data_IF_978329871513
#
_entry.id   IF_978329871513
#
_cell.length_a   1.000
_cell.length_b   1.000
_cell.length_c   1.000
_cell.angle_alpha   90.00
_cell.angle_beta   90.00
_cell.angle_gamma   90.00
#
_symmetry.space_group_name_H-M   'P 1'
#
loop_
_entity.id
_entity.type
_entity.pdbx_description
1 polymer ?
#
# COMPACT_ATOMS: atom_id res chain seq x y z
N UNK A 1 -1.11 20.23 -5.44
CA UNK A 1 -0.76 20.12 -4.05
C UNK A 1 -2.09 20.67 -3.64
N UNK A 2 -3.40 20.92 -4.92
CA UNK A 2 -4.86 20.97 -3.99
C UNK A 2 -5.56 20.54 -5.13
N UNK A 3 -6.42 19.27 -4.26
CA UNK A 3 -6.85 18.10 -4.29
C UNK A 3 -7.56 18.92 -6.02
N UNK A 4 -7.72 19.80 -6.52
CA UNK A 4 -8.07 19.83 -7.92
C UNK A 4 -9.41 20.00 -8.37
N UNK A 5 -10.42 19.75 -6.93
CA UNK A 5 -11.87 20.39 -7.20
C UNK A 5 -12.27 21.50 -7.91
N UNK A 6 -13.20 21.18 -8.19
CA UNK A 6 -13.89 22.74 -8.55
C UNK A 6 -14.74 23.17 -7.57
N UNK A 7 -14.14 24.41 -7.28
CA UNK A 7 -14.99 25.37 -5.98
C UNK A 7 -15.92 25.97 -6.09
N UNK A 8 -16.38 25.70 -7.44
CA UNK A 8 -18.29 26.20 -7.51
C UNK A 8 -18.93 24.81 -7.71
N UNK A 9 -18.45 24.23 -7.58
CA UNK A 9 -19.03 22.31 -7.52
C UNK A 9 -19.47 21.72 -6.48
N UNK A 10 -20.83 21.65 -6.15
CA UNK A 10 -20.97 20.38 -5.52
C UNK A 10 -19.88 18.84 -5.53
N UNK A 11 -19.99 18.14 -3.89
CA UNK A 11 -19.32 16.97 -3.98
C UNK A 11 -19.76 16.61 -5.33
N UNK A 12 -21.48 16.27 -5.30
CA UNK A 12 -21.80 15.51 -6.16
C UNK A 12 -21.41 15.60 -7.56
N UNK A 13 -21.22 16.77 -7.64
CA UNK A 13 -21.06 17.79 -9.60
C UNK A 13 -19.43 17.26 -9.53
N UNK A 14 -18.73 17.28 -8.22
CA UNK A 14 -17.17 16.96 -8.89
C UNK A 14 -17.46 15.52 -9.01
N UNK A 15 -17.53 15.00 -8.53
CA UNK A 15 -17.78 13.42 -8.58
C UNK A 15 -17.94 13.17 -10.08
N UNK A 16 -19.24 13.35 -9.73
CA UNK A 16 -20.02 13.49 -11.54
C UNK A 16 -19.34 13.84 -12.55
N UNK A 17 -18.51 14.34 -12.90
CA UNK A 17 -18.12 15.63 -13.23
C UNK A 17 -17.29 15.07 -15.18
N UNK A 18 -16.56 14.13 -15.10
CA UNK A 18 -16.01 13.34 -15.78
C UNK A 18 -16.91 12.27 -16.38
N UNK A 19 -18.48 11.43 -15.85
CA UNK A 19 -19.16 10.69 -16.12
C UNK A 19 -19.87 12.17 -17.17
N UNK A 20 -20.11 13.20 -16.50
CA UNK A 20 -21.09 14.10 -17.84
C UNK A 20 -20.44 14.58 -18.83
N UNK A 21 -19.00 14.40 -18.73
CA UNK A 21 -18.14 15.08 -20.15
C UNK A 21 -18.14 13.84 -21.27
N UNK A 22 -18.12 12.38 -20.79
CA UNK A 22 -18.66 11.56 -21.39
C UNK A 22 -19.93 11.19 -22.02
N UNK A 23 -20.88 12.66 -21.63
CA UNK A 23 -22.07 12.04 -22.04
C UNK A 23 -23.25 11.05 -21.80
N UNK A 24 -22.76 10.59 -20.41
CA UNK A 24 -23.62 9.89 -19.76
C UNK A 24 -25.00 10.94 -19.13
N UNK A 25 -26.21 9.94 -19.31
CA UNK A 25 -27.31 10.54 -18.87
C UNK A 25 -27.06 10.74 -17.41
N UNK A 26 -28.47 11.85 -17.00
CA UNK A 26 -28.12 12.98 -15.85
C UNK A 26 -28.11 11.85 -14.69
N UNK A 27 -29.16 10.96 -15.05
CA UNK A 27 -29.52 9.68 -14.08
C UNK A 27 -29.14 8.92 -13.65
N UNK A 28 -28.11 8.18 -15.00
CA UNK A 28 -27.28 7.48 -14.64
C UNK A 28 -25.91 8.47 -13.78
N UNK A 29 -25.08 9.35 -14.57
CA UNK A 29 -24.37 9.56 -13.56
C UNK A 29 -24.58 10.02 -12.20
N UNK A 30 -25.77 10.66 -11.56
CA UNK A 30 -25.94 11.01 -10.50
C UNK A 30 -26.08 9.49 -9.52
N UNK A 31 -26.20 8.51 -9.94
CA UNK A 31 -26.74 7.02 -9.44
C UNK A 31 -25.07 6.95 -9.36
N UNK A 32 -24.20 6.61 -10.31
CA UNK A 32 -22.79 6.29 -10.41
C UNK A 32 -21.91 7.42 -9.17
N UNK A 33 -21.89 8.43 -9.06
CA UNK A 33 -21.35 9.63 -8.59
C UNK A 33 -22.11 9.70 -7.02
N UNK A 34 -22.88 9.17 -6.84
CA UNK A 34 -23.69 8.91 -5.39
C UNK A 34 -22.89 7.54 -4.82
N UNK A 35 -22.93 6.65 -5.66
CA UNK A 35 -21.97 5.11 -5.06
C UNK A 35 -21.11 5.39 -4.80
N UNK A 36 -20.28 6.14 -5.12
CA UNK A 36 -18.95 6.40 -5.09
C UNK A 36 -18.69 7.24 -3.75
N UNK A 37 -19.29 8.20 -3.72
CA UNK A 37 -19.40 8.88 -2.40
C UNK A 37 -19.90 8.40 -1.38
N UNK A 38 -20.79 7.37 -1.46
CA UNK A 38 -20.37 6.31 -0.14
C UNK A 38 -19.74 5.51 -0.13
N UNK A 39 -18.91 5.00 -1.22
CA UNK A 39 -17.88 3.97 -0.51
C UNK A 39 -16.45 4.80 -0.29
N UNK A 40 -16.79 5.86 -0.55
CA UNK A 40 -15.41 7.09 0.29
C UNK A 40 -16.05 7.23 1.83
N UNK A 41 -17.34 7.06 2.34
CA UNK A 41 -17.41 7.46 3.34
C UNK A 41 -18.05 9.44 3.32
N UNK A 42 -18.44 9.03 2.28
CA UNK A 42 -18.74 11.00 1.96
C UNK A 42 -20.76 11.06 1.93
N UNK A 43 -21.58 10.10 2.61
CA UNK A 43 -22.78 10.17 2.54
C UNK A 43 -23.22 11.23 3.22
N UNK A 44 -24.01 11.73 2.33
CA UNK A 44 -24.78 13.33 3.25
C UNK A 44 -24.29 14.34 3.04
N UNK A 45 -23.16 14.35 2.10
CA UNK A 45 -22.10 15.74 1.40
C UNK A 45 -22.74 16.33 0.46
N UNK A 46 -23.44 15.24 -0.31
CA UNK A 46 -23.38 15.32 -1.80
C UNK A 46 -23.21 16.73 -2.02
N UNK A 47 -24.23 17.77 -1.59
CA UNK A 47 -24.58 19.20 -1.92
C UNK A 47 -23.81 19.98 -1.55
N UNK A 48 -22.93 19.47 -0.69
CA UNK A 48 -21.89 20.70 0.35
C UNK A 48 -20.62 21.03 -0.98
N UNK A 49 -20.32 22.10 -0.87
CA UNK A 49 -18.96 22.78 -1.77
C UNK A 49 -17.53 22.65 -0.98
N UNK A 50 -16.39 22.28 -2.32
CA UNK A 50 -15.10 21.71 -1.58
C UNK A 50 -14.47 22.68 -0.04
N UNK A 51 -15.13 24.07 0.15
CA UNK A 51 -14.40 24.70 1.09
C UNK A 51 -15.51 24.58 2.09
N UNK A 52 -16.54 23.78 2.51
CA UNK A 52 -17.31 23.39 3.39
C UNK A 52 -16.78 22.16 4.22
N UNK A 53 -15.51 21.48 3.30
CA UNK A 53 -14.93 20.28 3.39
C UNK A 53 -13.58 20.44 3.83
N UNK A 54 -13.41 19.15 5.00
CA UNK A 54 -12.39 19.17 5.75
C UNK A 54 -11.05 19.37 4.34
N UNK A 55 -9.58 19.03 4.56
CA UNK A 55 -8.67 18.44 3.71
C UNK A 55 -8.86 17.00 3.10
N UNK A 56 -8.77 16.02 4.29
CA UNK A 56 -9.04 14.94 4.08
C UNK A 56 -10.73 14.65 3.21
N UNK A 57 -11.86 15.46 3.60
CA UNK A 57 -13.02 15.11 3.18
C UNK A 57 -12.60 15.54 1.66
N UNK A 58 -11.77 16.42 0.74
CA UNK A 58 -12.01 17.07 -0.28
C UNK A 58 -11.02 16.47 -0.81
N UNK A 59 -10.09 15.59 -0.05
CA UNK A 59 -9.20 14.09 -1.15
C UNK A 59 -10.34 12.97 -1.37
N UNK A 60 -10.96 12.70 -0.55
CA UNK A 60 -12.07 11.42 -0.95
C UNK A 60 -13.07 11.72 -2.09
N UNK A 61 -13.44 13.17 -2.19
CA UNK A 61 -14.35 13.40 -3.11
C UNK A 61 -12.81 13.62 -4.48
N UNK A 62 -12.14 14.28 -4.54
CA UNK A 62 -10.73 14.00 -5.54
C UNK A 62 -10.98 11.77 -5.76
N UNK A 63 -11.05 11.21 -4.70
CA UNK A 63 -10.26 10.17 -4.81
C UNK A 63 -11.39 9.25 -5.98
N UNK A 64 -13.00 9.54 -5.08
CA UNK A 64 -14.56 9.13 -6.15
C UNK A 64 -14.75 9.70 -7.04
N UNK A 65 -13.81 10.88 -7.66
CA UNK A 65 -14.28 11.33 -8.71
C UNK A 65 -13.46 10.59 -9.74
N UNK A 66 -12.38 10.25 -9.56
CA UNK A 66 -11.22 9.63 -10.82
C UNK A 66 -11.36 7.97 -10.72
N UNK A 67 -12.13 7.61 -9.87
CA UNK A 67 -12.76 6.30 -10.11
C UNK A 67 -14.17 6.35 -10.38
N UNK A 68 -15.01 7.18 -10.59
CA UNK A 68 -16.32 7.04 -10.82
C UNK A 68 -16.34 7.27 -12.70
N UNK A 69 -15.17 7.59 -13.18
CA UNK A 69 -14.99 7.41 -14.68
C UNK A 69 -14.81 6.53 -15.24
N UNK A 70 -14.32 5.23 -14.29
CA UNK A 70 -14.23 3.92 -14.35
C UNK A 70 -12.71 3.48 -15.50
N UNK A 71 -11.83 4.70 -15.36
CA UNK A 71 -10.61 4.17 -16.46
C UNK A 71 -9.96 3.15 -15.61
N UNK A 72 -9.38 2.28 -16.94
CA UNK A 72 -8.87 0.86 -16.57
C UNK A 72 -7.23 1.60 -15.87
N UNK A 73 -6.40 2.48 -15.74
CA UNK A 73 -5.40 2.90 -15.42
C UNK A 73 -5.44 3.83 -14.49
N UNK A 74 -5.23 3.74 -13.49
CA UNK A 74 -5.97 5.56 -12.35
C UNK A 74 -3.79 5.88 -12.14
N UNK A 75 -3.86 7.36 -12.69
CA UNK A 75 -2.74 8.03 -11.74
C UNK A 75 -2.88 8.69 -10.94
N UNK A 76 -2.07 8.94 -9.85
CA UNK A 76 -1.71 9.20 -8.73
C UNK A 76 -0.46 9.60 -8.42
N UNK A 77 -0.27 11.28 -8.27
CA UNK A 77 0.92 12.02 -8.23
C UNK A 77 0.88 12.47 -6.78
N UNK A 78 1.65 11.84 -5.65
CA UNK A 78 1.42 12.47 -4.27
C UNK A 78 0.13 12.77 -3.90
N UNK A 79 -0.58 11.66 -3.42
CA UNK A 79 -1.78 11.96 -3.63
C UNK A 79 -2.14 12.12 -1.89
N UNK A 80 -1.25 11.64 -1.22
CA UNK A 80 -1.86 11.58 0.45
C UNK A 80 -0.76 12.73 0.77
N UNK A 81 0.37 13.24 0.14
CA UNK A 81 1.40 13.97 0.53
C UNK A 81 1.10 15.27 2.36
N UNK A 82 -0.64 15.85 1.31
CA UNK A 82 -0.72 16.95 2.56
C UNK A 82 -1.56 16.75 3.63
N UNK A 83 -1.69 14.99 3.53
CA UNK A 83 -2.57 14.92 4.90
C UNK A 83 -2.14 14.84 6.35
N UNK A 84 -2.80 14.69 7.46
CA UNK A 84 -2.06 14.01 8.32
C UNK A 84 -1.62 12.90 8.31
N UNK A 85 -1.01 11.78 9.45
CA UNK A 85 -0.59 10.44 9.75
C UNK A 85 -1.96 9.53 9.40
N UNK A 86 -2.91 10.18 10.66
CA UNK A 86 -4.16 9.21 10.90
C UNK A 86 -4.99 9.39 9.60
N UNK A 87 -5.48 10.26 9.11
CA UNK A 87 -6.04 10.65 7.37
C UNK A 87 -5.45 9.82 6.96
N UNK A 88 -4.35 10.14 5.93
CA UNK A 88 -3.46 9.56 5.34
C UNK A 88 -3.40 7.86 5.33
N UNK A 89 -3.13 7.22 6.56
CA UNK A 89 -3.52 5.63 6.45
C UNK A 89 -4.45 5.23 6.42
N UNK A 90 -6.06 5.75 6.76
CA UNK A 90 -7.25 6.07 6.33
C UNK A 90 -7.64 5.51 4.94
N UNK A 91 -7.48 6.82 4.58
CA UNK A 91 -7.03 6.92 2.47
C UNK A 91 -6.35 6.18 1.83
N UNK A 92 -4.83 5.29 2.64
CA UNK A 92 -4.65 4.60 1.67
C UNK A 92 -5.21 2.90 2.51
N UNK A 93 -6.04 2.65 3.23
CA UNK A 93 -6.57 1.38 3.85
C UNK A 93 -7.98 1.37 2.30
N UNK A 94 -8.74 2.64 2.42
CA UNK A 94 -9.68 2.77 1.83
C UNK A 94 -9.03 2.58 0.17
N UNK A 95 -7.78 2.83 0.03
CA UNK A 95 -7.47 2.79 -1.60
C UNK A 95 -6.99 0.80 -2.08
N UNK A 96 -6.37 0.23 -0.82
CA UNK A 96 -6.54 -1.06 -0.79
C UNK A 96 -7.50 -1.81 -0.83
N UNK A 97 -8.69 -1.32 -0.47
CA UNK A 97 -9.85 -1.76 -0.32
C UNK A 97 -10.70 -1.50 -1.53
N UNK A 98 -10.30 -0.66 -1.97
CA UNK A 98 -10.95 -0.39 -3.07
C UNK A 98 -9.89 -1.04 -4.45
N UNK A 99 -9.10 -1.22 -4.51
CA UNK A 99 -8.23 -2.00 -5.23
C UNK A 99 -8.30 -3.64 -5.62
N UNK A 100 -8.03 -4.25 -4.01
CA UNK A 100 -8.84 -5.28 -4.46
C UNK A 100 -9.97 -5.75 -5.11
N UNK A 101 -11.04 -5.00 -4.98
CA UNK A 101 -12.44 -5.13 -5.78
C UNK A 101 -12.51 -4.93 -6.86
N UNK A 102 -11.46 -3.78 -7.39
CA UNK A 102 -11.68 -3.56 -8.88
C UNK A 102 -10.76 -4.25 -9.39
N UNK A 103 -10.07 -4.51 -9.25
CA UNK A 103 -8.43 -5.15 -9.68
C UNK A 103 -7.62 -4.20 -11.14
N UNK A 104 -7.60 -3.21 -10.66
CA UNK A 104 -7.38 -1.85 -11.38
C UNK A 104 -5.74 -1.81 -11.26
N UNK A 105 -5.47 -1.52 -12.73
CA UNK A 105 -4.29 -0.83 -13.11
C UNK A 105 -4.24 0.42 -11.75
N UNK A 106 -2.97 0.69 -10.89
CA UNK A 106 -2.97 1.72 -9.90
C UNK A 106 -1.14 2.11 -10.60
N UNK A 107 -1.05 3.72 -10.91
CA UNK A 107 0.56 4.23 -10.73
C UNK A 107 0.41 5.09 -10.04
N UNK A 108 0.85 4.94 -8.90
CA UNK A 108 1.09 5.88 -7.54
C UNK A 108 2.74 5.88 -7.21
N UNK A 109 2.66 7.79 -7.66
CA UNK A 109 3.85 8.12 -7.50
C UNK A 109 4.22 9.02 -5.62
N UNK A 110 5.11 8.69 -5.08
CA UNK A 110 5.07 9.16 -3.75
C UNK A 110 6.38 9.19 -3.64
N UNK A 111 7.26 10.40 -2.63
CA UNK A 111 8.45 10.22 -1.84
C UNK A 111 8.56 9.69 -0.78
N UNK A 112 7.40 9.04 -0.21
CA UNK A 112 7.30 8.55 1.16
C UNK A 112 7.58 6.80 1.35
N UNK A 113 8.75 6.13 1.31
CA UNK A 113 8.64 4.93 1.03
C UNK A 113 7.88 3.66 1.62
N UNK A 114 7.57 4.13 3.07
CA UNK A 114 6.30 3.26 4.01
C UNK A 114 4.78 3.34 2.99
N UNK A 115 4.78 4.49 2.68
CA UNK A 115 3.46 4.52 1.58
C UNK A 115 3.37 3.40 0.61
N UNK A 116 5.03 3.84 -0.10
CA UNK A 116 5.11 2.71 -1.58
C UNK A 116 5.07 1.46 -0.65
N UNK A 117 5.95 0.68 0.02
CA UNK A 117 5.95 -0.43 0.87
C UNK A 117 4.68 -0.92 1.49
N UNK A 118 4.09 -0.03 1.67
CA UNK A 118 2.19 -0.39 2.53
C UNK A 118 1.05 -0.55 1.19
N UNK A 119 0.97 -0.05 -0.24
CA UNK A 119 0.28 0.07 -1.45
C UNK A 119 0.80 -0.97 -2.86
N UNK A 120 2.28 -0.76 -2.83
CA UNK A 120 2.54 -1.27 -4.03
C UNK A 120 2.87 -2.58 -4.23
N UNK A 121 2.37 -3.19 -5.09
CA UNK A 121 2.68 -4.59 -5.09
C UNK A 121 4.12 -4.80 -6.26
N UNK A 122 4.43 -3.57 -7.24
CA UNK A 122 5.55 -3.45 -7.40
C UNK A 122 6.28 -1.92 -6.91
N UNK A 123 7.28 -1.58 -6.87
CA UNK A 123 8.09 -0.36 -6.66
C UNK A 123 8.77 -0.49 -7.66
N UNK A 124 8.76 0.96 -8.08
CA UNK A 124 10.29 1.75 -9.20
C UNK A 124 10.65 2.67 -8.35
N UNK A 125 11.71 2.45 -7.77
CA UNK A 125 13.08 3.12 -7.51
C UNK A 125 13.79 4.44 -8.08
N UNK A 126 13.55 5.88 -8.66
CA UNK A 126 14.02 6.44 -9.46
C UNK A 126 15.24 7.57 -8.49
N UNK A 127 16.33 7.72 -9.38
CA UNK A 127 17.57 8.57 -9.56
C UNK A 127 17.81 8.97 -10.48
N UNK A 128 17.56 10.49 -9.95
CA UNK A 128 18.27 11.59 -11.48
C UNK A 128 17.74 10.84 -12.56
N UNK A 129 16.59 10.65 -12.69
CA UNK A 129 15.49 10.22 -13.97
C UNK A 129 15.64 8.88 -13.85
N UNK A 130 16.43 7.93 -13.62
CA UNK A 130 16.84 7.04 -14.37
C UNK A 130 16.42 6.22 -12.87
N UNK A 131 15.72 4.89 -13.60
CA UNK A 131 14.95 3.88 -12.28
C UNK A 131 16.51 2.87 -12.07
N UNK A 132 17.03 2.83 -10.65
CA UNK A 132 17.69 2.12 -9.75
C UNK A 132 17.51 0.66 -9.64
N UNK A 133 15.84 0.47 -9.21
CA UNK A 133 15.54 -0.64 -9.04
C UNK A 133 13.81 -0.78 -8.89
N UNK A 134 13.62 -1.73 -9.49
CA UNK A 134 12.04 -2.12 -9.44
C UNK A 134 11.99 -3.90 -9.49
N UNK A 135 11.33 -4.14 -8.34
CA UNK A 135 11.10 -4.79 -7.86
C UNK A 135 9.63 -4.92 -6.87
N UNK A 136 9.33 -6.23 -6.37
CA UNK A 136 8.43 -6.23 -4.95
C UNK A 136 9.08 -5.16 -3.83
N UNK A 137 8.04 -5.00 -2.76
CA UNK A 137 8.20 -4.60 -1.75
C UNK A 137 9.30 -5.38 -1.06
N UNK A 138 9.11 -7.07 -0.57
CA UNK A 138 10.03 -7.83 -0.43
C UNK A 138 11.92 -7.69 -0.58
N UNK A 139 11.60 -7.97 -2.24
CA UNK A 139 13.25 -8.07 -2.59
C UNK A 139 14.06 -6.70 -2.44
N UNK A 140 13.02 -5.35 -2.25
CA UNK A 140 13.97 -4.26 -2.39
C UNK A 140 14.49 -3.71 -1.07
N UNK A 141 13.65 -4.56 0.36
CA UNK A 141 14.15 -4.73 1.58
C UNK A 141 15.20 -5.61 1.96
N UNK A 142 14.95 -6.82 1.05
CA UNK A 142 15.90 -8.30 1.50
C UNK A 142 17.21 -7.74 0.38
N UNK A 143 16.94 -7.02 -0.40
CA UNK A 143 18.11 -6.85 -1.66
C UNK A 143 18.24 -6.31 -2.49
N UNK A 144 18.81 -4.43 -1.82
CA UNK A 144 18.56 -3.59 -2.53
C UNK A 144 20.12 -3.53 -3.32
N UNK A 145 19.09 -2.68 -4.70
CA UNK A 145 20.04 -2.77 -5.48
C UNK A 145 21.93 -1.95 -5.83
N UNK A 146 22.13 -0.94 -4.53
CA UNK A 146 23.17 -0.32 -4.72
C UNK A 146 22.74 0.33 -3.36
N UNK A 147 23.72 1.26 -2.74
CA UNK A 147 24.16 1.74 -1.40
C UNK A 147 22.72 3.16 -1.59
N UNK A 148 22.58 3.60 -2.73
CA UNK A 148 21.38 4.83 -2.68
C UNK A 148 20.21 4.42 -2.55
N UNK A 149 19.89 2.68 -2.63
CA UNK A 149 18.38 2.04 -2.10
C UNK A 149 18.72 1.38 -0.68
N UNK A 150 20.08 1.50 -0.12
CA UNK A 150 20.32 0.33 1.16
C UNK A 150 20.27 2.05 1.96
N UNK A 151 20.22 3.12 1.67
CA UNK A 151 20.69 4.08 2.36
C UNK A 151 18.95 4.65 2.63
N UNK A 152 17.88 4.71 1.21
CA UNK A 152 16.70 4.86 1.68
C UNK A 152 16.18 4.05 2.12
N UNK A 153 16.34 2.53 2.40
CA UNK A 153 15.68 1.95 3.03
C UNK A 153 16.27 1.67 4.59
N UNK A 154 17.26 2.24 4.86
CA UNK A 154 17.40 2.02 6.29
C UNK A 154 17.06 2.60 7.83
N UNK A 155 15.92 3.12 7.53
CA UNK A 155 14.76 3.82 8.74
C UNK A 155 13.91 3.03 8.21
N UNK A 156 13.76 2.40 7.56
CA UNK A 156 12.67 0.87 7.70
C UNK A 156 12.76 0.36 9.01
N UNK A 157 10.92 0.32 9.45
CA UNK A 157 10.83 -1.29 10.10
C UNK A 157 10.12 -2.28 9.67
N UNK A 158 12.07 -3.09 9.50
CA UNK A 158 12.09 -4.15 8.74
C UNK A 158 10.85 -5.21 9.20
N UNK A 159 10.77 -5.72 10.38
CA UNK A 159 9.30 -6.34 10.83
C UNK A 159 8.25 -6.19 10.90
N UNK A 160 7.56 -4.89 10.23
CA UNK A 160 6.39 -4.51 10.12
C UNK A 160 6.03 -5.01 8.54
N UNK A 161 7.34 -5.13 7.51
CA UNK A 161 6.94 -5.25 5.90
C UNK A 161 7.43 -6.54 5.85
N UNK A 162 8.39 -7.36 6.09
CA UNK A 162 8.80 -8.25 5.92
C UNK A 162 7.64 -9.66 6.58
N UNK A 163 7.53 -10.30 4.92
CA UNK A 163 6.34 -11.38 5.16
C UNK A 163 7.28 -12.67 5.65
N UNK A 164 6.56 -13.72 5.81
CA UNK A 164 6.61 -15.17 6.83
C UNK A 164 7.85 -15.45 4.94
N UNK A 165 6.79 -15.73 4.61
CA UNK A 165 7.48 -15.89 2.67
C UNK A 165 8.79 -15.64 2.54
N UNK A 166 9.68 -14.51 2.81
CA UNK A 166 10.60 -14.12 2.77
C UNK A 166 12.03 -14.31 3.61
N UNK A 167 11.62 -15.54 4.82
CA UNK A 167 12.94 -15.43 5.25
C UNK A 167 12.09 -17.07 5.83
N UNK A 168 11.49 -17.94 5.78
CA UNK A 168 10.62 -19.08 6.00
C UNK A 168 12.28 -19.91 5.20
N UNK A 169 12.29 -21.41 6.11
CA UNK A 169 12.97 -22.26 5.66
C UNK A 169 11.88 -23.53 5.19
N UNK A 170 11.90 -23.64 4.09
CA UNK A 170 10.88 -24.37 3.05
C UNK A 170 10.81 -25.84 3.25
N UNK A 171 9.86 -25.98 4.12
CA UNK A 171 9.47 -27.46 3.76
C UNK A 171 7.94 -28.20 3.89
N UNK A 172 7.69 -29.22 3.73
CA UNK A 172 6.24 -29.66 3.74
C UNK A 172 5.29 -30.15 5.18
N UNK A 173 6.51 -30.30 6.24
CA UNK A 173 6.13 -30.94 7.20
C UNK A 173 5.94 -29.61 8.33
N UNK A 174 4.50 -29.93 8.99
CA UNK A 174 3.76 -29.26 10.05
C UNK A 174 5.25 -29.35 10.90
N UNK A 175 4.95 -28.18 12.06
CA UNK A 175 6.06 -28.13 13.07
C UNK A 175 5.00 -28.57 14.39
N UNK A 176 6.09 -28.19 15.53
CA UNK A 176 4.91 -28.55 16.68
C UNK A 176 4.45 -27.24 17.30
N UNK A 177 4.85 -25.75 16.19
CA UNK A 177 4.01 -24.83 17.14
C UNK A 177 2.80 -24.39 16.34
N UNK A 178 2.34 -22.84 16.58
CA UNK A 178 1.26 -22.10 16.01
C UNK A 178 1.87 -22.22 14.06
N UNK A 179 0.52 -22.34 13.88
CA UNK A 179 0.12 -22.17 11.99
C UNK A 179 -0.61 -20.90 12.03
N UNK A 180 0.89 -19.53 10.46
CA UNK A 180 0.46 -18.95 10.53
C UNK A 180 0.44 -18.38 8.18
N UNK A 181 -0.08 -17.75 8.25
CA UNK A 181 0.10 -17.25 6.55
C UNK A 181 1.05 -16.86 6.25
N UNK A 182 1.64 -17.25 5.14
CA UNK A 182 2.74 -16.95 4.50
C UNK A 182 3.15 -15.82 4.20
N UNK A 183 2.00 -14.47 4.01
CA UNK A 183 1.87 -12.76 4.01
C UNK A 183 1.59 -12.70 5.47
N UNK A 184 1.91 -12.87 6.63
CA UNK A 184 2.20 -12.46 8.11
C UNK A 184 3.21 -12.00 8.12
N UNK A 185 3.35 -10.59 8.59
CA UNK A 185 4.49 -10.08 8.86
C UNK A 185 5.43 -10.29 10.13
N UNK A 186 6.92 -10.22 10.22
CA UNK A 186 7.58 -10.54 10.96
C UNK A 186 6.88 -10.13 12.67
N UNK A 187 6.47 -9.05 12.49
CA UNK A 187 6.30 -8.30 13.66
C UNK A 187 5.21 -8.92 14.46
N UNK A 188 4.06 -9.62 13.66
CA UNK A 188 2.62 -10.54 14.15
C UNK A 188 3.31 -11.85 14.37
N UNK A 189 4.37 -12.24 13.86
CA UNK A 189 5.04 -13.72 14.34
C UNK A 189 5.83 -13.78 15.73
N UNK A 190 6.61 -12.88 15.57
CA UNK A 190 7.19 -12.32 16.87
C UNK A 190 6.68 -12.47 17.81
N UNK A 191 5.17 -11.41 17.95
CA UNK A 191 4.40 -11.65 19.22
C UNK A 191 3.57 -12.99 19.56
N UNK A 192 3.56 -14.12 18.60
CA UNK A 192 3.07 -15.42 18.78
C UNK A 192 4.12 -16.26 19.15
N UNK A 193 5.35 -15.70 18.59
CA UNK A 193 6.97 -16.66 19.07
C UNK A 193 6.94 -16.49 20.59
N UNK A 194 6.40 -14.94 20.88
CA UNK A 194 6.70 -14.74 22.64
C UNK A 194 6.39 -15.39 23.72
N UNK A 195 5.18 -16.16 23.09
CA UNK A 195 4.63 -17.02 24.20
C UNK A 195 5.09 -18.37 24.21
N UNK A 196 6.38 -19.10 23.62
CA UNK A 196 6.95 -20.17 23.75
C UNK A 196 8.12 -20.06 22.30
N UNK A 197 9.19 -19.28 22.68
CA UNK A 197 10.38 -19.32 21.38
C UNK A 197 11.01 -19.96 20.66
N UNK A 198 10.95 -21.71 21.86
CA UNK A 198 11.50 -22.42 21.45
C UNK A 198 10.78 -23.39 20.16
N UNK A 199 9.17 -23.10 20.19
CA UNK A 199 8.69 -24.15 18.86
C UNK A 199 8.52 -23.24 17.85
N UNK A 200 8.85 -23.67 16.94
CA UNK A 200 8.97 -23.07 15.55
C UNK A 200 7.36 -23.16 15.07
N UNK A 201 7.33 -22.35 14.23
CA UNK A 201 5.79 -21.76 13.69
C UNK A 201 6.06 -22.09 12.01
N UNK A 202 4.52 -23.39 12.23
CA UNK A 202 4.54 -23.93 10.83
C UNK A 202 3.36 -22.22 9.82
N UNK A 203 4.18 -22.34 8.27
CA UNK A 203 3.59 -21.49 7.46
C UNK A 203 2.82 -22.35 6.60
N UNK A 204 1.94 -21.63 6.44
CA UNK A 204 0.92 -21.99 5.19
C UNK A 204 0.45 -21.25 4.35
N UNK A 205 -0.02 -21.40 2.75
CA UNK A 205 -0.08 -20.25 1.56
C UNK A 205 -2.11 -20.49 1.97
N UNK A 206 -2.63 -19.77 0.99
CA UNK A 206 -3.45 -18.97 1.23
C UNK A 206 -4.73 -20.43 0.68
N UNK A 207 -4.24 -21.51 0.12
CA UNK A 207 -5.15 -23.17 -0.03
C UNK A 207 -4.88 -24.03 1.66
N UNK A 208 -3.81 -23.74 2.18
CA UNK A 208 -3.84 -23.80 3.63
C UNK A 208 -2.69 -25.41 3.46
N UNK A 209 -2.28 -25.22 2.13
CA UNK A 209 -0.78 -25.95 2.12
C UNK A 209 0.51 -25.38 2.83
N UNK A 210 1.36 -26.41 3.65
CA UNK A 210 2.42 -25.93 4.55
C UNK A 210 3.38 -26.06 3.20
N UNK A 211 4.01 -24.68 3.20
CA UNK A 211 5.04 -24.00 2.37
C UNK A 211 6.60 -24.00 2.90
N UNK A 212 6.39 -23.82 4.48
CA UNK A 212 7.77 -23.29 5.23
C UNK A 212 7.40 -23.42 7.25
N UNK A 213 8.57 -23.25 7.13
CA UNK A 213 8.32 -22.96 8.54
C UNK A 213 9.51 -21.81 9.26
N UNK A 214 9.25 -21.52 10.28
CA UNK A 214 10.07 -20.23 11.04
C UNK A 214 10.43 -20.66 12.65
N UNK A 215 11.68 -20.27 12.53
CA UNK A 215 12.59 -20.51 14.10
C UNK A 215 12.95 -19.24 14.33
N UNK A 216 13.27 -18.66 15.92
CA UNK A 216 13.63 -17.88 16.57
C UNK A 216 14.11 -16.90 15.47
N UNK A 217 15.42 -17.96 15.48
CA UNK A 217 16.89 -17.45 14.38
C UNK A 217 16.40 -16.84 13.06
N UNK A 218 15.64 -17.68 12.52
CA UNK A 218 14.64 -16.70 11.12
C UNK A 218 14.46 -15.49 11.31
N UNK A 219 13.93 -15.28 12.34
CA UNK A 219 13.20 -13.77 12.59
C UNK A 219 14.27 -12.72 12.73
N UNK A 220 15.43 -13.15 14.19
CA UNK A 220 16.17 -12.40 14.22
C UNK A 220 16.83 -11.71 12.94
N UNK A 221 17.29 -13.05 12.34
CA UNK A 221 18.29 -12.97 11.06
C UNK A 221 17.34 -11.44 9.55
N UNK A 222 15.98 -11.93 9.81
CA UNK A 222 15.34 -11.43 8.69
C UNK A 222 14.78 -9.89 9.55
N UNK A 223 15.44 -9.44 10.48
CA UNK A 223 15.16 -8.08 11.22
C UNK A 223 16.49 -7.26 11.09
N UNK A 224 17.74 -7.90 10.75
CA UNK A 224 18.79 -7.15 10.43
C UNK A 224 19.09 -6.37 9.55
N UNK A 225 19.69 -5.51 9.66
CA UNK A 225 19.94 -4.66 8.50
C UNK A 225 20.65 -5.37 7.31
N UNK A 226 20.15 -5.40 6.12
CA UNK A 226 21.43 -5.61 4.94
C UNK A 226 22.84 -5.15 5.72
N UNK A 227 24.04 -6.12 5.32
CA UNK A 227 24.87 -5.36 5.06
C UNK A 227 25.30 -4.66 4.01
N UNK A 228 25.85 -3.81 4.08
CA UNK A 228 26.25 -2.69 2.88
C UNK A 228 27.48 -3.84 2.50
N UNK A 229 27.12 -3.76 0.62
CA UNK A 229 28.19 -4.34 0.20
C UNK A 229 29.46 -3.12 0.23
N UNK A 230 30.42 -3.02 1.31
CA UNK A 230 31.63 -2.55 1.47
C UNK A 230 32.29 -2.57 -0.30
N UNK A 231 32.18 -1.59 -0.98
CA UNK A 231 33.39 -0.85 -1.94
C UNK A 231 34.96 -1.11 -1.10
N UNK A 232 35.32 -2.40 -2.10
CA UNK A 232 36.59 -2.77 -1.66
C UNK A 232 37.18 -1.75 -2.44
N UNK A 233 37.44 -0.63 -1.58
CA UNK A 233 38.54 0.20 -2.13
C UNK A 233 39.58 -0.01 -1.94
N UNK A 234 40.20 -1.00 -2.98
CA UNK A 234 41.66 -1.44 -3.37
C UNK A 234 42.42 -0.48 -3.85
N UNK A 235 43.31 0.18 -2.77
CA UNK A 235 44.20 1.66 -3.06
C UNK A 235 45.31 1.55 -4.36
#
# INVERSE_FOLDING_TARGET
>A
QKFALFPHKTVLQNVGYGLAVQNIPKDEWIEKATKWINRVGLEGYETYYPGQLSGGMQQRVGLARALATDAEILLMDEAFSALDPLIRSEMQNILLDLQSELHKTIIFITHDLDEALKIGDRIAILRDGSMVQDSDPQEIIMNPADDYVSDFIKDINRARVIQAKSIMTHTKTKSSGPVVQENMVLEDILQIMSDDPSKPVTIENSKGNVTGKIEMANLIEGMKRPKSQGTNITG
#
